data_IF_481556433088
#
_entry.id   IF_481556433088
#
_cell.length_a   1.000
_cell.length_b   1.000
_cell.length_c   1.000
_cell.angle_alpha   90.00
_cell.angle_beta   90.00
_cell.angle_gamma   90.00
#
_symmetry.space_group_name_H-M   'P 1'
#
loop_
_entity.id
_entity.type
_entity.pdbx_description
1 polymer ?
#
# COMPACT_ATOMS: atom_id res chain seq x y z
N UNK A 1 -4.57 -3.21 12.21
CA UNK A 1 -3.59 -4.17 11.49
C UNK A 1 -3.57 -5.49 10.92
N UNK A 2 -3.41 -5.32 9.74
CA UNK A 2 -3.91 -6.55 8.57
C UNK A 2 -2.65 -7.69 9.39
N UNK A 3 -3.42 -9.14 9.09
CA UNK A 3 -2.46 -10.42 9.88
C UNK A 3 -1.04 -10.51 8.95
N UNK A 4 -0.69 -9.53 7.58
CA UNK A 4 0.17 -9.62 6.81
C UNK A 4 1.31 -8.50 7.13
N UNK A 5 2.48 -9.00 6.87
CA UNK A 5 3.50 -7.98 6.86
C UNK A 5 4.61 -8.53 5.62
N UNK A 6 5.60 -7.40 4.82
CA UNK A 6 6.38 -7.14 4.26
C UNK A 6 8.00 -7.55 4.79
N UNK A 7 8.62 -8.49 4.27
CA UNK A 7 10.28 -8.48 4.52
C UNK A 7 10.53 -8.26 3.50
N UNK A 8 11.78 -7.28 3.50
CA UNK A 8 12.78 -7.10 2.42
C UNK A 8 14.49 -8.09 2.95
N UNK A 9 14.87 -8.90 1.45
CA UNK A 9 15.74 -9.73 1.43
C UNK A 9 16.74 -8.49 1.05
N UNK A 10 17.94 -8.95 1.80
CA UNK A 10 19.24 -8.51 1.16
C UNK A 10 19.71 -9.14 0.21
N UNK A 11 19.95 -10.15 0.13
CA UNK A 11 20.38 -10.92 -1.02
C UNK A 11 19.24 -12.40 -1.61
N UNK A 12 19.68 -12.93 -2.15
CA UNK A 12 19.35 -14.39 -2.80
C UNK A 12 18.96 -15.49 -2.00
N UNK A 13 20.17 -15.33 -1.20
CA UNK A 13 20.53 -16.16 0.14
C UNK A 13 19.78 -16.32 1.24
N UNK A 14 19.01 -15.10 1.34
CA UNK A 14 18.10 -14.92 2.32
C UNK A 14 16.75 -15.45 2.37
N UNK A 15 16.69 -16.04 0.81
CA UNK A 15 15.10 -16.67 1.00
C UNK A 15 15.09 -17.54 1.35
N UNK A 16 16.39 -18.87 1.57
CA UNK A 16 16.27 -19.79 2.43
C UNK A 16 16.07 -19.45 4.13
N UNK A 17 16.45 -18.52 4.55
CA UNK A 17 16.22 -18.00 6.14
C UNK A 17 14.75 -17.78 6.37
N UNK A 18 14.73 -17.30 4.99
CA UNK A 18 12.88 -16.07 4.58
C UNK A 18 12.16 -17.88 5.42
N UNK A 19 12.21 -18.49 4.34
CA UNK A 19 11.40 -20.30 4.52
C UNK A 19 11.48 -20.91 5.72
N UNK A 20 12.63 -21.17 6.07
CA UNK A 20 13.01 -21.64 7.22
C UNK A 20 12.22 -20.89 8.57
N UNK A 21 12.31 -19.92 8.66
CA UNK A 21 11.21 -18.87 9.92
C UNK A 21 9.90 -19.07 9.21
N UNK A 22 9.96 -19.22 8.75
CA UNK A 22 8.19 -19.11 8.37
C UNK A 22 7.69 -20.23 8.48
N UNK A 23 8.11 -21.58 8.37
CA UNK A 23 8.10 -23.09 8.72
C UNK A 23 8.02 -22.95 9.99
N UNK A 24 9.07 -22.78 10.73
CA UNK A 24 9.11 -22.40 12.80
C UNK A 24 8.39 -21.82 13.48
N UNK A 25 7.61 -20.79 12.74
CA UNK A 25 6.72 -19.59 13.19
C UNK A 25 5.28 -20.09 12.42
N UNK A 26 4.97 -20.78 11.96
CA UNK A 26 3.54 -20.82 11.13
C UNK A 26 3.37 -19.63 10.51
N UNK A 27 4.01 -19.39 9.26
CA UNK A 27 3.88 -18.28 8.70
C UNK A 27 4.01 -18.34 7.62
N UNK A 28 2.79 -17.84 6.76
CA UNK A 28 2.08 -18.68 5.09
C UNK A 28 3.27 -17.32 4.44
N UNK A 29 4.14 -18.04 3.36
CA UNK A 29 4.91 -17.20 2.32
C UNK A 29 3.83 -16.84 1.18
N UNK A 30 2.94 -15.27 1.11
CA UNK A 30 2.29 -15.12 -0.13
C UNK A 30 2.73 -14.99 -1.20
N UNK A 31 4.04 -14.93 -1.49
CA UNK A 31 5.04 -14.33 -2.87
C UNK A 31 5.31 -12.87 -2.40
N UNK A 32 6.66 -12.82 -3.80
CA UNK A 32 6.77 -11.69 -4.15
C UNK A 32 6.21 -10.31 -4.20
N UNK A 33 6.55 -9.43 -4.04
CA UNK A 33 6.20 -8.36 -4.58
C UNK A 33 6.33 -8.07 -6.16
N UNK A 34 5.87 -7.82 -6.93
CA UNK A 34 5.41 -7.70 -8.40
C UNK A 34 6.43 -6.29 -9.17
N UNK A 35 6.86 -5.60 -8.00
CA UNK A 35 7.70 -4.31 -8.86
C UNK A 35 9.06 -4.59 -8.26
N UNK A 36 9.32 -5.11 -6.75
CA UNK A 36 10.70 -5.26 -6.19
C UNK A 36 10.59 -6.76 -5.61
N UNK A 37 11.24 -7.71 -6.42
CA UNK A 37 11.44 -8.59 -6.30
C UNK A 37 11.87 -9.65 -4.49
N UNK A 38 12.65 -8.53 -4.08
CA UNK A 38 13.19 -8.75 -3.06
C UNK A 38 12.47 -8.59 -1.82
N UNK A 39 11.50 -8.28 -2.01
CA UNK A 39 10.23 -8.33 -0.91
C UNK A 39 9.25 -9.27 -1.53
N UNK A 40 9.38 -9.79 -0.06
CA UNK A 40 8.53 -10.83 0.55
C UNK A 40 7.32 -10.72 1.18
N UNK A 41 5.76 -11.13 0.71
CA UNK A 41 5.01 -10.79 1.99
C UNK A 41 4.21 -11.60 2.86
N UNK A 42 4.32 -12.50 3.87
CA UNK A 42 4.19 -13.25 4.56
C UNK A 42 2.74 -12.39 5.44
N UNK A 43 1.92 -14.03 5.54
CA UNK A 43 0.76 -13.83 6.29
C UNK A 43 1.09 -14.78 8.07
N UNK A 44 0.39 -13.86 9.13
CA UNK A 44 -0.18 -14.58 10.26
C UNK A 44 -1.00 -15.70 9.93
N UNK A 45 -0.82 -16.67 10.82
CA UNK A 45 -2.48 -17.29 11.01
C UNK A 45 -2.81 -17.72 11.70
N UNK A 46 -3.51 -18.76 12.64
CA UNK A 46 -4.04 -18.61 13.97
C UNK A 46 -2.85 -19.58 14.98
N UNK A 47 -2.26 -20.54 14.50
CA UNK A 47 -1.11 -21.40 14.34
C UNK A 47 -0.06 -20.60 14.50
N UNK A 48 -0.05 -19.30 13.78
CA UNK A 48 1.54 -18.61 14.02
C UNK A 48 1.80 -18.11 15.59
N UNK A 49 3.15 -18.25 16.27
CA UNK A 49 4.09 -17.77 17.41
C UNK A 49 3.39 -16.57 17.85
N UNK A 50 3.08 -15.47 16.51
CA UNK A 50 2.76 -14.20 17.20
C UNK A 50 2.05 -13.32 15.98
N UNK A 51 1.80 -12.17 16.38
CA UNK A 51 0.79 -10.98 15.48
C UNK A 51 1.98 -10.85 14.29
N UNK A 52 1.51 -10.07 13.08
CA UNK A 52 1.78 -9.72 12.06
C UNK A 52 2.91 -8.14 12.55
N UNK A 53 2.72 -7.16 13.89
CA UNK A 53 3.60 -6.59 13.90
C UNK A 53 4.49 -7.39 14.95
N UNK A 54 4.21 -8.05 15.73
CA UNK A 54 5.76 -8.96 16.21
C UNK A 54 6.30 -9.85 15.46
N UNK A 55 5.85 -10.66 14.66
CA UNK A 55 6.51 -11.49 13.69
C UNK A 55 7.79 -10.20 12.78
N UNK A 56 7.06 -9.18 12.49
CA UNK A 56 7.71 -8.28 11.69
C UNK A 56 8.95 -7.58 12.65
N UNK A 57 8.79 -7.02 13.94
CA UNK A 57 9.48 -6.35 14.67
C UNK A 57 10.65 -7.64 15.08
N UNK A 58 10.31 -8.83 15.25
CA UNK A 58 11.21 -10.01 15.44
C UNK A 58 12.21 -10.42 13.92
N UNK A 59 11.81 -10.10 12.86
CA UNK A 59 12.28 -10.39 11.67
C UNK A 59 13.66 -9.09 11.65
N UNK A 60 12.96 -8.26 11.78
CA UNK A 60 13.84 -6.63 11.42
C UNK A 60 14.78 -7.13 12.72
N UNK A 61 14.64 -7.01 13.91
CA UNK A 61 15.64 -7.04 14.97
C UNK A 61 16.00 -8.54 15.41
N UNK A 62 15.93 -9.22 14.19
CA UNK A 62 17.33 -10.93 13.74
C UNK A 62 18.18 -9.97 13.15
N UNK A 63 18.56 -9.20 12.53
CA UNK A 63 19.27 -8.62 11.46
C UNK A 63 19.58 -9.33 10.41
N UNK A 64 18.72 -10.57 9.92
CA UNK A 64 18.86 -11.76 9.21
C UNK A 64 17.87 -10.63 7.92
N UNK A 65 17.60 -9.21 7.79
CA UNK A 65 16.92 -8.90 6.80
C UNK A 65 17.00 -7.61 6.63
N UNK A 66 16.75 -6.88 5.35
CA UNK A 66 16.88 -5.18 5.07
C UNK A 66 16.02 -4.52 6.37
N UNK A 67 14.79 -5.11 5.96
CA UNK A 67 13.46 -4.94 6.76
C UNK A 67 12.94 -5.29 6.94
N UNK A 68 11.55 -5.18 7.58
CA UNK A 68 9.93 -5.99 8.03
C UNK A 68 8.79 -5.30 8.65
N UNK A 69 7.97 -5.32 8.04
CA UNK A 69 7.22 -4.14 7.97
C UNK A 69 5.58 -5.10 7.95
N UNK A 70 5.05 -4.22 9.33
CA UNK A 70 3.37 -4.69 9.28
C UNK A 70 3.09 -4.12 8.23
N UNK A 71 1.91 -4.38 7.83
CA UNK A 71 0.80 -4.40 6.76
C UNK A 71 -0.23 -3.35 7.36
N UNK A 72 -0.58 -1.86 7.21
CA UNK A 72 -1.94 -1.00 8.12
C UNK A 72 -2.42 -0.94 7.39
N UNK A 73 -3.65 -1.23 7.71
CA UNK A 73 -4.89 -0.38 6.87
C UNK A 73 -5.18 0.64 7.38
N UNK A 74 -4.62 1.73 6.79
CA UNK A 74 -4.94 3.03 7.11
C UNK A 74 -6.05 3.68 5.92
N UNK A 75 -7.09 3.99 7.28
CA UNK A 75 -8.60 4.37 7.02
C UNK A 75 -8.10 5.93 6.77
N UNK A 76 -7.64 5.98 5.47
CA UNK A 76 -7.74 7.46 4.94
C UNK A 76 -9.57 7.85 5.16
N UNK A 77 -10.14 8.74 5.65
CA UNK A 77 -10.90 9.47 5.67
C UNK A 77 -10.92 10.30 4.45
N UNK A 78 -11.70 10.43 3.18
CA UNK A 78 -11.76 10.85 1.96
C UNK A 78 -12.16 12.54 3.05
N UNK A 79 -10.67 13.36 2.63
CA UNK A 79 -10.84 14.56 3.20
C UNK A 79 -12.43 15.27 2.58
N UNK A 80 -12.41 16.35 3.01
CA UNK A 80 -13.59 17.15 2.30
C UNK A 80 -13.24 18.15 1.10
N UNK A 81 -13.54 18.79 0.20
CA UNK A 81 -12.78 19.32 -0.93
C UNK A 81 -10.95 19.56 -0.38
N UNK A 82 -10.70 19.93 -1.51
CA UNK A 82 -9.33 19.68 -1.56
C UNK A 82 -8.86 20.78 -0.70
N UNK A 83 -7.92 21.56 0.38
CA UNK A 83 -7.69 22.80 0.76
C UNK A 83 -6.66 23.24 -0.27
N UNK A 84 -6.39 22.74 -1.21
CA UNK A 84 -5.45 23.79 -2.27
C UNK A 84 -6.03 24.77 -2.64
N UNK A 85 -4.99 26.09 -1.98
CA UNK A 85 -5.81 27.38 -2.02
C UNK A 85 -6.44 27.87 -3.94
N UNK A 86 -5.40 27.30 -5.05
CA UNK A 86 -6.44 27.64 -6.13
C UNK A 86 -7.16 26.48 -6.50
N UNK A 87 -7.87 25.52 -5.71
CA UNK A 87 -9.39 25.08 -6.07
C UNK A 87 -10.15 25.26 -6.79
N UNK A 88 -10.24 26.20 -6.09
CA UNK A 88 -12.11 27.41 -6.20
C UNK A 88 -11.74 28.15 -7.79
N UNK A 89 -10.46 27.79 -8.42
CA UNK A 89 -10.51 28.35 -10.05
C UNK A 89 -10.01 27.31 -10.63
N UNK A 90 -10.50 25.84 -10.07
CA UNK A 90 -9.93 24.98 -11.22
C UNK A 90 -11.57 24.67 -11.73
N UNK A 91 -12.52 25.39 -12.45
CA UNK A 91 -13.61 25.09 -12.52
C UNK A 91 -14.08 23.66 -13.49
N UNK A 92 -13.50 23.20 -14.13
CA UNK A 92 -13.12 21.96 -14.66
C UNK A 92 -13.68 20.68 -13.71
N UNK A 93 -12.45 21.07 -12.04
CA UNK A 93 -12.79 20.02 -11.25
C UNK A 93 -13.51 19.78 -10.00
N UNK A 94 -14.21 21.35 -9.88
CA UNK A 94 -15.81 22.05 -9.65
C UNK A 94 -15.95 23.17 -9.81
N UNK A 95 -17.34 23.43 -10.48
CA UNK A 95 -17.77 24.58 -10.91
C UNK A 95 -18.85 24.83 -10.08
N UNK A 96 -18.72 26.12 -9.36
CA UNK A 96 -19.71 26.51 -8.67
C UNK A 96 -20.80 27.75 -9.20
N UNK A 97 -19.78 28.62 -10.44
CA UNK A 97 -21.23 29.36 -11.07
C UNK A 97 -21.98 28.46 -12.14
N UNK A 98 -21.60 27.24 -12.81
CA UNK A 98 -22.42 26.66 -13.50
C UNK A 98 -22.52 24.89 -12.82
N UNK A 99 -22.94 24.51 -12.23
CA UNK A 99 -23.29 23.27 -11.63
C UNK A 99 -23.99 22.91 -11.97
N UNK A 100 -23.10 21.15 -12.27
CA UNK A 100 -23.07 19.97 -13.60
C UNK A 100 -21.95 20.16 -14.88
N UNK A 101 -21.21 21.41 -14.75
CA UNK A 101 -20.42 21.49 -16.24
C UNK A 101 -18.87 21.56 -15.60
N UNK A 102 -19.08 20.43 -14.64
CA UNK A 102 -17.63 20.09 -14.39
C UNK A 102 -17.46 18.02 -14.50
N UNK A 103 -16.17 18.07 -14.01
CA UNK A 103 -16.03 16.19 -13.59
C UNK A 103 -16.68 15.65 -12.91
N UNK A 104 -16.88 16.43 -11.82
CA UNK A 104 -17.54 15.90 -10.28
C UNK A 104 -16.69 15.25 -9.70
N UNK A 105 -15.80 16.01 -9.42
CA UNK A 105 -14.03 15.46 -9.29
C UNK A 105 -14.23 15.15 -7.46
N UNK A 106 -15.14 16.17 -6.59
CA UNK A 106 -15.19 16.26 -4.68
C UNK A 106 -16.11 14.81 -4.98
N UNK A 107 -17.12 14.87 -5.71
CA UNK A 107 -18.08 13.35 -5.29
C UNK A 107 -16.87 12.02 -6.10
N UNK A 108 -16.13 12.19 -7.10
CA UNK A 108 -15.68 11.12 -7.90
C UNK A 108 -14.78 10.42 -6.44
N UNK A 109 -14.11 11.42 -5.97
CA UNK A 109 -12.62 11.42 -4.93
C UNK A 109 -13.62 10.71 -3.50
N UNK A 110 -14.89 11.61 -3.30
CA UNK A 110 -15.31 10.55 -1.99
C UNK A 110 -15.86 9.47 -2.60
N UNK A 111 -16.43 9.22 -3.18
CA UNK A 111 -16.77 7.64 -3.49
C UNK A 111 -15.38 6.53 -3.93
N UNK A 112 -14.43 6.88 -4.13
CA UNK A 112 -13.50 5.88 -3.95
C UNK A 112 -13.08 6.01 -2.94
N UNK A 113 -12.71 5.23 -1.78
CA UNK A 113 -12.50 5.00 -0.57
C UNK A 113 -10.73 4.26 -0.73
N UNK A 114 -9.90 4.87 -0.92
CA UNK A 114 -8.65 4.75 -0.80
C UNK A 114 -8.42 3.83 -0.27
N UNK A 115 -7.78 2.10 -0.03
CA UNK A 115 -6.38 2.09 -0.58
C UNK A 115 -6.39 1.11 -1.94
N UNK A 116 -7.46 0.80 -2.53
CA UNK A 116 -7.62 0.31 -3.41
C UNK A 116 -7.68 0.27 -4.92
N UNK A 117 -6.48 1.20 -5.45
CA UNK A 117 -6.02 1.43 -6.67
C UNK A 117 -5.39 0.61 -7.65
N UNK A 118 -5.97 -0.01 -8.56
CA UNK A 118 -4.83 -0.88 -9.35
C UNK A 118 -4.16 0.26 -10.26
N UNK A 119 -3.13 -0.07 -10.49
CA UNK A 119 -2.42 0.55 -11.46
C UNK A 119 -3.12 1.14 -13.10
N UNK A 120 -3.29 2.34 -12.90
CA UNK A 120 -3.82 2.91 -13.66
C UNK A 120 -2.87 3.71 -15.02
N UNK A 121 -2.88 3.54 -16.10
CA UNK A 121 -2.00 3.96 -17.04
C UNK A 121 -2.87 5.13 -17.53
N UNK A 122 -2.09 6.14 -17.61
CA UNK A 122 -2.74 7.33 -17.85
C UNK A 122 -1.83 7.88 -19.40
N UNK A 123 -2.48 7.73 -20.56
CA UNK A 123 -1.66 8.51 -21.50
C UNK A 123 -2.07 9.82 -21.66
N UNK A 124 -1.09 11.15 -21.82
CA UNK A 124 -1.27 12.36 -21.48
C UNK A 124 -0.71 12.30 -23.07
N UNK A 125 -1.74 12.88 -24.10
CA UNK A 125 -1.55 13.05 -25.74
C UNK A 125 -1.56 15.10 -25.73
N UNK A 126 -0.63 15.33 -25.81
CA UNK A 126 -0.52 16.36 -25.96
C UNK A 126 0.55 17.05 -27.25
N UNK A 127 0.73 18.56 -27.68
CA UNK A 127 1.40 18.76 -28.70
C UNK A 127 2.93 19.28 -28.34
N UNK A 128 3.14 19.51 -27.00
CA UNK A 128 4.08 19.61 -26.49
C UNK A 128 3.65 21.02 -25.27
N UNK A 129 5.00 21.01 -24.24
CA UNK A 129 4.76 21.90 -23.04
C UNK A 129 5.85 23.03 -23.40
#
# INVERSE_FOLDING_TARGET
IMNVFSVQLTGEQDLAKLQKIAEEYNLEILGENKFDPSIYYLSCTKESKGNALEMANFMYESGAFEYATPEFIVESMPDAAPNDTYFSYQWNLKNVSYPGIDINYVNARNAFAFPYINDIIVAVVDNGV
#
